data_IF_640512837568
#
_entry.id   IF_640512837568
#
_cell.length_a   1.000
_cell.length_b   1.000
_cell.length_c   1.000
_cell.angle_alpha   90.00
_cell.angle_beta   90.00
_cell.angle_gamma   90.00
#
_symmetry.space_group_name_H-M   'P 1'
#
loop_
_entity.id
_entity.type
_entity.pdbx_description
1 polymer ?
#
# COMPACT_ATOMS: atom_id res chain seq x y z
N UNK A 1 -13.32 17.66 -10.92
CA UNK A 1 -13.76 17.13 -10.41
C UNK A 1 -13.31 15.34 -10.37
N UNK A 2 -12.41 15.14 -11.06
CA UNK A 2 -12.02 13.55 -11.38
C UNK A 2 -11.19 13.07 -10.09
N UNK A 3 -10.09 14.50 -9.52
CA UNK A 3 -9.02 14.46 -8.34
C UNK A 3 -10.21 13.65 -6.96
N UNK A 4 -11.22 13.91 -6.89
CA UNK A 4 -12.30 13.73 -5.73
C UNK A 4 -13.01 12.03 -5.78
N UNK A 5 -13.32 12.04 -7.49
CA UNK A 5 -14.00 10.51 -7.63
C UNK A 5 -12.40 9.38 -7.50
N UNK A 6 -11.18 9.90 -7.95
CA UNK A 6 -10.02 9.03 -7.44
C UNK A 6 -10.04 8.59 -5.83
N UNK A 7 -9.88 9.57 -5.39
CA UNK A 7 -9.80 9.65 -3.90
C UNK A 7 -10.89 8.56 -2.74
N UNK A 8 -12.46 8.99 -3.55
CA UNK A 8 -13.62 8.13 -2.74
C UNK A 8 -13.14 6.75 -3.26
N UNK A 9 -12.80 6.46 -4.62
CA UNK A 9 -12.75 5.28 -5.05
C UNK A 9 -11.55 4.41 -4.77
N UNK A 10 -10.53 4.71 -4.23
CA UNK A 10 -9.08 4.38 -3.54
C UNK A 10 -9.54 4.09 -1.91
N UNK A 11 -10.18 5.07 -1.44
CA UNK A 11 -10.64 4.69 0.03
C UNK A 11 -11.76 3.77 -0.26
N UNK A 12 -12.83 3.70 -0.96
CA UNK A 12 -13.69 2.61 -0.91
C UNK A 12 -13.43 0.95 -1.34
N UNK A 13 -12.32 1.06 -2.13
CA UNK A 13 -11.56 -0.11 -2.60
C UNK A 13 -10.57 -0.94 -1.28
N UNK A 14 -9.72 0.71 -0.59
CA UNK A 14 -9.12 -0.24 0.78
C UNK A 14 -10.08 -0.48 1.62
N UNK A 15 -11.22 -0.07 2.15
CA UNK A 15 -12.19 -0.17 3.22
C UNK A 15 -12.49 -2.17 2.89
N UNK A 16 -13.25 -1.95 1.89
CA UNK A 16 -13.25 -3.47 1.42
C UNK A 16 -12.24 -4.32 1.36
N UNK A 17 -11.08 -3.96 0.76
CA UNK A 17 -9.77 -4.76 1.58
C UNK A 17 -9.76 -4.89 3.17
N UNK A 18 -9.94 -3.94 3.69
CA UNK A 18 -9.63 -4.29 5.02
C UNK A 18 -10.65 -5.14 5.93
N UNK A 19 -11.46 -5.43 5.74
CA UNK A 19 -12.00 -7.05 5.99
C UNK A 19 -11.54 -8.14 5.55
N UNK A 20 -10.49 -8.14 5.04
CA UNK A 20 -10.16 -9.38 4.89
C UNK A 20 -8.57 -9.65 5.02
N UNK A 21 -8.20 -8.69 5.65
CA UNK A 21 -7.06 -8.39 6.86
C UNK A 21 -6.45 -9.18 7.35
N UNK A 22 -5.74 -9.83 7.56
CA UNK A 22 -5.64 -10.90 8.72
C UNK A 22 -4.56 -10.51 9.80
N UNK A 23 -5.52 -9.50 10.82
CA UNK A 23 -5.57 -8.65 11.92
C UNK A 23 -4.44 -9.30 12.99
N UNK A 24 -4.46 -10.50 13.31
CA UNK A 24 -3.54 -10.84 14.56
C UNK A 24 -2.33 -11.24 13.72
N UNK A 25 -2.38 -11.74 12.27
CA UNK A 25 -0.73 -11.89 11.79
C UNK A 25 -0.11 -10.41 11.69
N UNK A 26 -0.51 -9.40 11.22
CA UNK A 26 -0.19 -7.86 11.25
C UNK A 26 -0.01 -8.11 12.29
N UNK A 27 -0.85 -7.91 13.16
CA UNK A 27 0.08 -7.61 15.28
C UNK A 27 1.00 -8.41 15.20
N UNK A 28 1.24 -9.31 14.70
CA UNK A 28 2.70 -10.24 15.19
C UNK A 28 3.51 -9.99 14.89
N UNK A 29 3.66 -9.82 13.06
CA UNK A 29 4.18 -9.57 12.34
C UNK A 29 5.02 -7.67 12.30
N UNK A 30 4.51 -7.17 13.17
CA UNK A 30 4.33 -5.63 13.38
C UNK A 30 4.81 -5.58 14.92
N UNK A 31 5.16 -6.89 15.55
CA UNK A 31 5.89 -6.67 16.89
C UNK A 31 7.99 -6.22 16.83
N UNK A 32 7.66 -6.62 15.39
CA UNK A 32 9.24 -6.34 15.16
C UNK A 32 9.75 -4.93 14.82
N UNK A 33 10.48 -4.37 15.60
CA UNK A 33 11.05 -3.45 15.36
C UNK A 33 11.38 -3.08 13.42
N UNK A 34 12.32 -3.55 13.10
CA UNK A 34 12.14 -3.65 11.88
C UNK A 34 11.44 -4.16 10.72
N UNK A 35 10.48 -4.69 10.78
CA UNK A 35 9.19 -5.35 10.47
C UNK A 35 8.30 -3.89 10.32
N UNK A 36 8.01 -2.81 11.21
CA UNK A 36 7.50 -1.44 11.19
C UNK A 36 8.22 -0.47 10.91
N UNK A 37 9.69 -0.85 10.50
CA UNK A 37 10.84 0.32 9.54
C UNK A 37 10.40 -0.11 7.85
N UNK A 38 9.95 -1.68 7.55
CA UNK A 38 9.77 -1.96 6.74
C UNK A 38 8.36 -1.19 5.71
N UNK A 39 7.55 -1.31 6.83
CA UNK A 39 6.50 -0.91 6.81
C UNK A 39 6.46 0.63 6.18
N UNK A 40 6.88 1.26 7.29
CA UNK A 40 7.12 2.67 6.80
C UNK A 40 7.73 3.35 5.42
N UNK A 41 9.05 2.13 5.55
CA UNK A 41 9.45 2.65 4.61
C UNK A 41 8.94 2.48 2.65
N UNK A 42 7.83 0.81 3.13
CA UNK A 42 7.03 0.71 1.66
C UNK A 42 6.11 1.84 1.47
N UNK A 43 5.40 2.18 2.84
CA UNK A 43 4.15 3.05 2.75
C UNK A 43 4.84 4.37 1.93
N UNK A 44 6.28 4.62 2.73
CA UNK A 44 7.12 6.38 1.72
C UNK A 44 6.71 5.73 0.64
N UNK A 45 6.91 4.53 -0.22
CA UNK A 45 7.70 4.43 -1.41
C UNK A 45 6.07 4.02 -2.39
N UNK A 46 5.27 3.91 -1.36
CA UNK A 46 3.75 3.97 -2.59
C UNK A 46 2.93 5.38 -2.76
N UNK A 47 3.41 6.44 -1.95
CA UNK A 47 2.92 8.07 -1.45
C UNK A 47 2.75 8.25 -3.53
N UNK A 48 3.69 7.90 -4.19
CA UNK A 48 3.84 8.44 -5.19
C UNK A 48 2.73 7.45 -6.11
N UNK A 49 1.85 6.57 -5.85
CA UNK A 49 0.67 6.06 -6.52
C UNK A 49 -0.47 7.03 -6.38
N UNK A 50 -0.34 7.85 -4.99
CA UNK A 50 -1.76 8.90 -4.41
C UNK A 50 -1.74 10.18 -5.70
N UNK A 51 -1.31 10.32 -6.46
CA UNK A 51 -1.15 11.16 -7.79
C UNK A 51 -1.95 10.31 -8.85
N UNK A 52 -3.39 10.83 -8.81
CA UNK A 52 -4.06 11.25 -9.89
C UNK A 52 -2.97 10.89 -11.32
N UNK A 53 -4.16 9.94 -12.58
CA UNK A 53 -3.63 9.53 -13.74
C UNK A 53 -3.92 10.94 -14.34
N UNK A 54 -4.22 12.21 -14.08
CA UNK A 54 -3.76 13.14 -14.71
C UNK A 54 -2.69 14.17 -14.82
N UNK A 55 -1.82 13.70 -13.71
CA UNK A 55 -0.27 14.03 -13.35
C UNK A 55 0.64 13.09 -13.99
N UNK A 56 0.23 12.71 -15.24
CA UNK A 56 1.49 12.54 -16.10
C UNK A 56 1.96 10.68 -15.53
N UNK A 57 1.36 10.17 -14.50
CA UNK A 57 1.89 8.70 -13.92
C UNK A 57 0.81 7.80 -14.58
N UNK A 58 0.93 7.80 -15.61
CA UNK A 58 0.70 6.44 -16.71
C UNK A 58 0.59 4.91 -16.16
N UNK A 59 0.39 3.95 -17.21
CA UNK A 59 0.18 2.96 -16.25
C UNK A 59 1.52 1.89 -16.76
N UNK A 60 3.14 2.75 -17.69
CA UNK A 60 3.93 2.16 -17.96
C UNK A 60 4.72 2.95 -16.59
N UNK A 61 4.53 4.08 -16.27
CA UNK A 61 5.30 4.84 -15.01
C UNK A 61 4.84 3.49 -13.89
N UNK A 62 2.97 3.36 -13.42
CA UNK A 62 2.98 3.06 -12.39
C UNK A 62 3.64 0.96 -12.07
N UNK A 63 3.83 0.63 -13.43
CA UNK A 63 4.50 -0.96 -13.51
C UNK A 63 5.91 -0.61 -13.22
N UNK A 64 6.98 0.20 -13.59
CA UNK A 64 8.11 0.72 -13.36
C UNK A 64 8.20 1.03 -11.69
N UNK A 65 7.27 1.96 -11.21
CA UNK A 65 7.30 1.63 -9.91
C UNK A 65 6.83 1.00 -8.85
N UNK A 66 6.44 -0.11 -9.45
CA UNK A 66 5.78 -1.10 -9.23
C UNK A 66 7.00 -2.42 -8.92
N UNK A 67 8.04 -2.44 -9.73
CA UNK A 67 9.10 -3.44 -10.17
C UNK A 67 10.11 -2.85 -8.92
N UNK A 68 10.53 -1.59 -9.38
CA UNK A 68 11.11 -0.91 -8.02
C UNK A 68 11.30 -1.03 -6.61
N UNK A 69 9.86 -1.03 -6.06
CA UNK A 69 9.11 -2.08 -4.98
C UNK A 69 9.64 -2.84 -4.92
N UNK A 70 9.09 -3.84 -5.60
CA UNK A 70 9.33 -5.26 -5.77
C UNK A 70 10.91 -5.81 -5.38
N UNK A 71 11.68 -4.78 -6.52
CA UNK A 71 13.49 -5.07 -6.10
C UNK A 71 14.01 -4.64 -4.82
N UNK A 72 13.56 -3.70 -4.31
CA UNK A 72 14.07 -2.73 -3.02
C UNK A 72 13.66 -3.49 -1.61
N UNK A 73 11.99 -4.36 -1.81
CA UNK A 73 11.88 -4.72 -0.64
C UNK A 73 11.27 -6.41 -1.07
N UNK A 74 11.52 -7.28 -1.46
CA UNK A 74 11.07 -8.60 -2.52
C UNK A 74 10.25 -9.47 -1.28
N UNK A 75 10.77 -9.91 -0.16
CA UNK A 75 10.25 -10.38 0.74
C UNK A 75 8.82 -9.68 1.90
N UNK A 76 9.68 -8.27 2.14
CA UNK A 76 8.68 -7.76 3.05
C UNK A 76 7.31 -6.72 2.33
N UNK A 77 7.32 -6.69 0.81
CA UNK A 77 6.49 -6.60 -0.14
C UNK A 77 5.78 -7.57 0.09
N UNK A 78 5.72 -8.51 -0.46
CA UNK A 78 5.00 -9.96 -0.55
C UNK A 78 4.29 -10.80 0.78
N UNK A 79 5.38 -10.06 2.11
CA UNK A 79 4.59 -10.56 2.99
C UNK A 79 3.70 -9.26 3.35
N UNK A 80 3.52 -8.14 3.14
CA UNK A 80 2.65 -7.25 3.23
C UNK A 80 1.39 -7.45 2.64
N UNK A 81 1.80 -8.19 1.03
CA UNK A 81 -0.01 -8.61 0.29
C UNK A 81 -0.14 -9.40 0.69
N UNK A 82 0.65 -10.70 1.22
CA UNK A 82 -0.19 -11.68 1.69
C UNK A 82 -0.94 -11.29 3.12
N UNK A 83 -0.73 -9.95 4.04
CA UNK A 83 -1.58 -10.22 5.15
C UNK A 83 -2.57 -8.90 4.54
N UNK A 84 -2.71 -8.40 3.35
CA UNK A 84 -3.44 -8.21 2.87
C UNK A 84 -4.96 -8.97 2.20
N UNK A 85 -4.85 -10.11 2.40
CA UNK A 85 -5.45 -10.82 1.97
C UNK A 85 -6.17 -10.66 0.61
N UNK A 86 -5.14 -10.49 -0.42
CA UNK A 86 -5.84 -10.11 -1.73
C UNK A 86 -4.15 -10.41 -2.55
N UNK A 87 -4.14 -11.56 -3.11
CA UNK A 87 -3.53 -11.95 -4.73
C UNK A 87 -4.00 -11.11 -5.52
N UNK A 88 -5.13 -10.59 -6.03
CA UNK A 88 -5.60 -9.73 -6.98
C UNK A 88 -5.00 -8.54 -6.83
N UNK A 89 -4.68 -8.02 -5.70
CA UNK A 89 -4.10 -6.34 -5.45
C UNK A 89 -2.13 -6.38 -5.99
N UNK A 90 -2.09 -7.69 -5.49
CA UNK A 90 -0.75 -7.60 -6.43
C UNK A 90 -0.38 -7.92 -7.73
N UNK A 91 -1.38 -8.84 -8.23
CA UNK A 91 -1.50 -8.88 -10.06
C UNK A 91 -2.18 -7.48 -10.70
N UNK A 92 -2.59 -6.53 -10.03
CA UNK A 92 -3.18 -4.91 -10.17
C UNK A 92 -1.84 -4.46 -10.56
N UNK A 93 -1.06 -4.10 -9.11
CA UNK A 93 0.08 -3.78 -9.30
C UNK A 93 0.77 -4.02 -10.30
N UNK A 94 1.28 -5.12 -10.34
CA UNK A 94 2.05 -5.58 -11.59
C UNK A 94 1.62 -4.95 -13.02
N UNK A 95 0.26 -4.77 -13.33
CA UNK A 95 -0.23 -4.61 -14.51
C UNK A 95 -0.30 -2.87 -14.40
N UNK A 96 0.33 -1.80 -13.80
CA UNK A 96 -0.19 -0.68 -13.02
C UNK A 96 -0.99 -0.26 -13.50
N UNK A 97 -1.86 -1.37 -12.45
CA UNK A 97 -3.59 -0.64 -12.53
C UNK A 97 -3.89 0.44 -11.66
N UNK A 98 -4.35 1.54 -12.39
CA UNK A 98 -4.76 2.83 -11.87
C UNK A 98 -4.77 3.09 -10.30
N UNK A 99 -5.80 2.31 -9.68
CA UNK A 99 -5.91 2.39 -8.17
C UNK A 99 -5.20 1.41 -7.08
N UNK A 100 -4.47 0.22 -8.02
CA UNK A 100 -3.58 -0.52 -6.96
C UNK A 100 -2.15 -0.30 -6.15
N UNK A 101 -1.78 0.55 -5.84
CA UNK A 101 -0.81 1.39 -5.20
C UNK A 101 -1.43 2.06 -4.63
N UNK A 102 -2.42 2.98 -4.92
CA UNK A 102 -2.94 4.07 -4.11
C UNK A 102 -3.71 3.48 -3.04
N UNK A 103 -4.02 2.36 -3.31
CA UNK A 103 -5.14 1.22 -2.48
C UNK A 103 -4.40 0.49 -1.24
N UNK A 104 -2.63 0.09 -2.13
CA UNK A 104 -1.80 -0.19 -0.90
C UNK A 104 -1.24 0.80 -0.16
N UNK A 105 -1.12 2.00 -0.34
CA UNK A 105 -0.90 3.08 0.82
C UNK A 105 -2.01 3.17 1.58
N UNK A 106 -2.80 3.36 0.91
CA UNK A 106 -4.01 3.60 1.89
C UNK A 106 -4.19 2.36 3.43
N UNK A 107 -3.66 1.23 2.48
CA UNK A 107 -4.24 -0.28 3.96
C UNK A 107 -2.68 0.24 4.52
N UNK A 108 -1.52 0.36 3.63
CA UNK A 108 -0.09 0.41 5.00
C UNK A 108 -0.33 2.01 5.62
N UNK A 109 -0.62 2.79 5.20
CA UNK A 109 -1.24 4.00 6.22
C UNK A 109 -1.91 3.77 7.30
N UNK A 110 -2.53 3.21 7.13
CA UNK A 110 -3.78 2.48 8.10
C UNK A 110 -2.70 1.81 9.28
N UNK A 111 -2.26 0.63 8.89
CA UNK A 111 -1.43 -0.22 9.36
C UNK A 111 -0.33 0.65 10.09
N UNK A 112 -0.08 1.71 9.50
CA UNK A 112 1.01 2.30 10.41
C UNK A 112 0.22 3.34 11.72
N UNK A 113 -0.88 3.49 11.65
CA UNK A 113 -1.40 4.37 12.62
C UNK A 113 -1.94 3.52 13.50
N UNK A 114 -2.39 2.23 13.43
CA UNK A 114 -2.75 1.08 14.42
C UNK A 114 -1.27 0.04 15.11
N UNK A 115 -0.78 -0.11 14.21
CA UNK A 115 0.61 -1.08 14.55
C UNK A 115 1.91 -0.06 14.75
N UNK A 116 2.08 1.31 14.12
CA UNK A 116 3.30 1.72 13.55
C UNK A 116 4.47 2.44 15.45
N UNK A 117 3.53 2.22 16.33
CA UNK A 117 4.34 2.64 17.72
C UNK A 117 4.20 4.27 18.04
N UNK A 118 4.77 4.64 18.84
CA UNK A 118 4.36 6.07 19.31
C UNK A 118 5.13 7.27 18.25
N UNK A 119 5.72 6.58 17.40
CA UNK A 119 5.94 7.96 16.11
C UNK A 119 5.18 7.70 15.47
N UNK A 120 3.79 7.04 14.90
CA UNK A 120 2.65 6.88 13.75
C UNK A 120 1.87 8.26 13.88
N UNK A 121 2.09 8.85 14.46
CA UNK A 121 0.89 10.21 14.83
C UNK A 121 1.36 11.60 13.78
N UNK A 122 2.75 11.61 13.79
CA UNK A 122 3.25 13.06 12.88
C UNK A 122 4.26 12.77 11.21
N UNK A 123 3.31 12.31 10.55
CA UNK A 123 3.70 12.98 9.43
C UNK A 123 2.74 12.68 8.33
#
# INVERSE_FOLDING_TARGET
>A
MEQNEFYREVRHRAASLQVSVNRMALKRWCNDPEHRRQLREICRGTVPFMLPPEEGRDQTWRREAWAYLEQEYPEALKQLLSLSGSSVLKRQAARGELYAGAVLHSLLKGWLQEYGGPGGRDE
#
